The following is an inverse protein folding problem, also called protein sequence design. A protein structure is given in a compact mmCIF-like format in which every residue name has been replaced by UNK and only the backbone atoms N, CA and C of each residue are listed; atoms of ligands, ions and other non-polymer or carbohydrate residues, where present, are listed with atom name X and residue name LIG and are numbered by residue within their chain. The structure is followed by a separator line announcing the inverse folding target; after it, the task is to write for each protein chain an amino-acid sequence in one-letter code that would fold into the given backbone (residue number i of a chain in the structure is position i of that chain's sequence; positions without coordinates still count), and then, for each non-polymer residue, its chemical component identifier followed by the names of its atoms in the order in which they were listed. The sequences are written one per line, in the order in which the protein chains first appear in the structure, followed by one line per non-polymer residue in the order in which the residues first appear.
data_IF_188080517741
#
_entry.id   IF_188080517741
#
_cell.length_a   1.000
_cell.length_b   1.000
_cell.length_c   1.000
_cell.angle_alpha   90.00
_cell.angle_beta   90.00
_cell.angle_gamma   90.00
#
_symmetry.space_group_name_H-M   'P 1'
#
loop_
_entity.id
_entity.type
_entity.pdbx_description
1 polymer ?
#
# COMPACT_ATOMS: atom_id res chain seq x y z
N UNK A 1 -22.93 -1.92 7.11
CA UNK A 1 -22.25 -0.68 6.21
C UNK A 1 -22.98 0.23 5.29
N UNK A 2 -23.69 1.24 6.17
CA UNK A 2 -24.09 2.41 5.45
C UNK A 2 -23.03 3.06 4.33
N UNK A 3 -23.68 3.18 2.68
CA UNK A 3 -22.76 4.42 1.98
C UNK A 3 -22.02 5.48 2.73
N UNK A 4 -22.56 6.14 3.86
CA UNK A 4 -22.53 7.21 4.42
C UNK A 4 -20.89 6.76 5.60
N UNK A 5 -20.65 5.41 5.86
CA UNK A 5 -19.92 5.19 6.51
C UNK A 5 -18.74 5.11 6.01
N UNK A 6 -18.43 4.51 4.83
CA UNK A 6 -17.64 4.57 3.76
C UNK A 6 -16.71 6.11 3.55
N UNK A 7 -17.88 6.82 3.50
CA UNK A 7 -17.91 8.41 3.05
C UNK A 7 -17.03 9.16 4.37
N UNK A 8 -17.64 8.87 5.67
CA UNK A 8 -16.84 9.38 6.94
C UNK A 8 -15.35 8.74 7.17
N UNK A 9 -14.65 7.89 6.78
CA UNK A 9 -13.80 6.85 6.93
C UNK A 9 -13.09 7.40 5.93
N UNK A 10 -12.90 7.63 4.21
CA UNK A 10 -12.62 8.25 3.57
C UNK A 10 -12.28 9.74 3.99
N UNK A 11 -12.95 10.78 4.49
CA UNK A 11 -13.19 11.93 4.79
C UNK A 11 -12.02 12.18 5.81
N UNK A 12 -11.82 11.16 7.12
CA UNK A 12 -11.01 10.93 8.20
C UNK A 12 -9.79 10.86 7.74
N UNK A 13 -9.13 10.37 6.33
CA UNK A 13 -7.88 10.07 5.75
C UNK A 13 -7.55 11.42 5.46
N UNK A 14 -8.33 12.16 4.79
CA UNK A 14 -8.15 13.61 4.62
C UNK A 14 -8.13 14.69 6.03
N UNK A 15 -8.84 14.29 6.71
CA UNK A 15 -9.38 15.43 7.93
C UNK A 15 -7.63 15.02 8.40
N UNK A 16 -6.78 14.93 8.40
CA UNK A 16 -5.74 14.45 9.57
C UNK A 16 -4.44 15.06 8.94
N UNK A 17 -4.59 16.60 9.06
CA UNK A 17 -3.07 17.01 8.20
C UNK A 17 -2.30 16.71 8.75
N UNK A 18 -2.06 16.63 10.13
CA UNK A 18 -0.29 16.24 10.94
C UNK A 18 -0.30 14.96 10.18
N UNK A 19 -1.05 14.35 10.28
CA UNK A 19 -0.70 12.37 9.42
C UNK A 19 -0.32 12.63 8.11
N UNK A 20 -0.61 13.67 7.45
CA UNK A 20 -0.46 14.00 5.95
C UNK A 20 1.06 15.01 5.79
N UNK A 21 1.29 15.62 7.31
CA UNK A 21 2.85 16.14 7.33
C UNK A 21 3.66 15.27 7.40
N UNK A 22 3.12 14.32 8.16
CA UNK A 22 4.42 13.55 8.84
C UNK A 22 4.29 11.93 7.50
N UNK A 23 3.24 12.10 7.10
CA UNK A 23 4.12 11.37 5.88
C UNK A 23 4.23 11.71 4.58
N UNK A 24 4.09 13.08 3.94
CA UNK A 24 5.03 13.82 3.12
C UNK A 24 6.34 14.25 3.46
N UNK A 25 6.64 14.57 4.44
CA UNK A 25 8.01 14.51 4.80
C UNK A 25 8.72 13.89 5.59
N UNK A 26 7.85 12.78 6.32
CA UNK A 26 9.00 11.76 6.64
C UNK A 26 9.33 10.59 5.60
N UNK A 27 8.01 10.12 4.66
CA UNK A 27 8.97 9.55 3.20
C UNK A 27 9.89 10.15 2.79
N UNK A 28 9.66 11.68 2.37
CA UNK A 28 10.40 11.84 1.86
C UNK A 28 12.06 12.21 2.15
N UNK A 29 12.22 12.65 3.77
CA UNK A 29 13.40 12.40 4.70
C UNK A 29 14.13 11.10 4.42
N UNK A 30 13.15 9.82 4.65
CA UNK A 30 13.54 8.75 4.39
C UNK A 30 13.90 8.16 3.13
N UNK A 31 13.71 8.80 2.01
CA UNK A 31 14.02 8.87 0.53
C UNK A 31 15.58 9.16 0.46
N UNK A 32 15.41 10.36 0.98
CA UNK A 32 16.63 10.99 0.96
C UNK A 32 17.65 10.40 1.75
N UNK A 33 17.49 10.19 2.75
CA UNK A 33 18.59 9.58 3.88
C UNK A 33 18.85 7.81 3.46
N UNK A 34 17.57 7.40 2.74
CA UNK A 34 18.20 6.26 1.85
C UNK A 34 19.27 5.95 1.06
N UNK A 35 19.01 7.60 -0.28
CA UNK A 35 20.13 7.84 -1.45
C UNK A 35 21.22 8.10 -0.67
N UNK A 36 20.97 8.79 0.65
CA UNK A 36 22.31 8.95 1.52
C UNK A 36 23.65 8.27 1.77
N UNK A 37 22.37 6.80 2.05
CA UNK A 37 22.65 5.84 2.73
C UNK A 37 23.38 4.69 1.50
N UNK A 38 23.04 4.71 0.50
CA UNK A 38 23.79 4.28 -0.64
C UNK A 38 25.26 4.63 -1.23
N UNK A 39 25.51 6.38 -0.72
CA UNK A 39 27.55 6.67 -0.64
C UNK A 39 27.90 6.76 -0.14
N UNK A 40 27.43 5.47 1.38
CA UNK A 40 28.65 5.49 2.16
C UNK A 40 29.51 4.74 1.71
N UNK A 41 30.97 4.98 1.77
CA UNK A 41 31.53 3.86 0.93
C UNK A 41 32.33 2.73 2.20
N UNK A 42 32.32 1.65 1.24
CA UNK A 42 32.67 -0.07 3.05
C UNK A 42 34.18 -0.31 2.92
N UNK A 43 34.88 0.77 2.95
CA UNK A 43 36.42 0.67 3.18
C UNK A 43 36.85 -0.42 4.41
N UNK A 44 36.32 0.05 5.11
CA UNK A 44 36.58 -0.75 6.57
C UNK A 44 35.68 -1.54 7.46
N UNK A 45 35.94 -2.52 8.39
CA UNK A 45 34.75 -3.35 8.99
C UNK A 45 34.05 -2.49 9.76
N UNK A 46 34.61 -1.35 10.28
CA UNK A 46 33.94 -0.18 11.53
C UNK A 46 32.36 0.50 10.56
N UNK A 47 32.93 0.68 9.15
CA UNK A 47 32.34 1.35 8.23
C UNK A 47 31.07 0.36 8.16
N UNK A 48 31.13 -1.04 7.72
CA UNK A 48 30.37 -2.05 7.59
C UNK A 48 29.30 -2.43 8.41
N UNK A 49 29.92 -2.02 9.77
CA UNK A 49 29.11 -2.09 10.91
C UNK A 49 28.33 -0.88 11.08
N UNK A 50 28.58 0.33 10.76
CA UNK A 50 27.99 1.23 11.11
C UNK A 50 27.05 1.30 9.91
N UNK A 51 27.46 1.24 8.66
CA UNK A 51 25.71 1.32 7.35
C UNK A 51 24.84 -0.06 7.77
N UNK A 52 25.31 -1.30 8.73
CA UNK A 52 23.97 -1.88 8.79
C UNK A 52 23.28 -1.38 9.66
N UNK A 53 23.94 -0.67 10.86
CA UNK A 53 23.03 0.11 11.84
C UNK A 53 22.43 1.50 10.88
N UNK A 54 22.46 2.02 10.02
CA UNK A 54 22.01 2.95 9.14
C UNK A 54 21.07 2.52 8.61
N UNK A 55 21.13 1.21 8.04
CA UNK A 55 20.54 0.71 7.10
C UNK A 55 19.21 -0.21 8.02
N UNK A 56 19.29 -0.38 9.22
CA UNK A 56 18.52 -1.15 10.42
C UNK A 56 17.77 0.30 10.85
N UNK A 57 18.10 1.42 10.89
CA UNK A 57 17.41 2.40 11.52
C UNK A 57 16.53 3.22 10.80
N UNK A 58 16.88 3.52 9.05
CA UNK A 58 16.38 3.33 8.22
C UNK A 58 14.63 2.49 8.15
N UNK A 59 14.84 0.94 7.92
CA UNK A 59 14.06 0.80 8.29
C UNK A 59 13.11 0.97 9.36
N UNK A 60 13.74 0.51 10.46
CA UNK A 60 12.88 0.56 11.54
C UNK A 60 12.34 2.18 11.46
N UNK A 61 12.60 3.12 11.00
CA UNK A 61 12.01 4.43 10.82
C UNK A 61 10.70 4.54 9.28
N UNK A 62 10.84 3.30 8.82
CA UNK A 62 10.17 3.21 7.66
C UNK A 62 8.68 2.21 8.39
N UNK A 63 9.53 1.09 9.47
CA UNK A 63 8.37 0.74 9.33
C UNK A 63 7.04 0.83 10.92
N UNK A 64 8.26 1.98 11.41
CA UNK A 64 7.44 2.75 12.66
C UNK A 64 6.47 3.76 11.71
N UNK A 65 6.61 4.26 10.84
CA UNK A 65 5.70 5.52 9.85
C UNK A 65 4.34 4.79 9.89
N UNK A 66 4.68 3.86 8.79
CA UNK A 66 3.85 2.54 8.50
C UNK A 66 2.66 2.13 9.10
N UNK A 67 3.33 1.25 10.54
CA UNK A 67 2.84 0.53 11.47
C UNK A 67 1.97 1.86 12.27
N UNK A 68 2.50 2.67 12.87
CA UNK A 68 2.25 3.63 13.23
C UNK A 68 0.77 4.45 12.89
N UNK A 69 1.01 4.45 11.80
CA UNK A 69 -0.26 5.32 10.90
C UNK A 69 -1.72 4.04 10.80
N UNK A 70 -1.47 2.70 10.44
CA UNK A 70 -2.55 1.76 10.61
C UNK A 70 -3.08 1.77 11.91
N UNK A 71 -2.20 1.55 12.91
CA UNK A 71 -2.54 2.09 14.86
C UNK A 71 -3.72 2.88 14.69
N UNK A 72 -3.15 4.61 14.37
CA UNK A 72 -3.70 5.63 14.43
C UNK A 72 -4.58 5.54 13.58
N UNK A 73 -4.75 5.25 12.81
CA UNK A 73 -6.27 4.87 11.87
C UNK A 73 -7.26 3.80 12.47
N UNK A 74 -6.92 2.94 13.62
CA UNK A 74 -7.26 2.06 14.20
C UNK A 74 -7.83 2.82 15.15
N UNK A 75 -6.96 3.51 16.14
CA UNK A 75 -7.59 4.02 17.38
C UNK A 75 -8.45 5.30 17.21
N UNK A 76 -8.38 5.94 15.72
CA UNK A 76 -9.04 7.08 15.47
C UNK A 76 -10.66 6.70 15.14
N UNK A 77 -10.58 5.03 14.46
CA UNK A 77 -12.27 4.66 14.17
C UNK A 77 -12.59 4.01 15.12
N UNK A 78 -11.89 4.03 16.78
CA UNK A 78 -12.63 3.74 17.58
C UNK A 78 -13.01 4.94 18.76
N UNK A 79 -12.44 5.68 18.52
CA UNK A 79 -12.50 7.18 19.77
C UNK A 79 -12.16 8.82 19.06
N UNK A 80 -12.64 9.30 18.79
CA UNK A 80 -12.24 10.85 18.14
C UNK A 80 -11.21 11.63 18.83
N UNK A 81 -10.99 11.61 20.01
CA UNK A 81 -9.66 12.04 20.89
C UNK A 81 -8.56 11.15 21.33
N UNK A 82 -8.25 10.63 20.02
CA UNK A 82 -6.63 9.47 20.36
C UNK A 82 -5.57 10.66 20.15
N UNK A 83 -4.54 10.47 21.30
CA UNK A 83 -3.53 10.87 21.26
C UNK A 83 -2.87 10.33 20.33
N UNK A 84 -2.02 10.73 18.99
CA UNK A 84 -1.29 10.64 17.46
C UNK A 84 0.20 9.61 18.12
N UNK A 85 0.67 10.17 18.95
CA UNK A 85 1.63 9.60 19.72
C UNK A 85 1.67 8.44 20.62
N UNK A 86 0.86 8.09 21.28
CA UNK A 86 -0.16 6.96 21.80
C UNK A 86 0.64 5.76 21.07
N UNK A 87 -0.61 5.75 19.72
CA UNK A 87 -0.73 5.16 18.63
C UNK A 87 0.68 4.66 18.03
N UNK A 88 1.30 5.55 18.14
CA UNK A 88 3.07 5.28 17.14
C UNK A 88 3.81 4.75 18.60
N UNK A 89 3.49 4.80 19.81
CA UNK A 89 4.46 4.67 20.88
C UNK A 89 4.70 2.84 20.94
N UNK A 90 2.89 2.75 20.82
CA UNK A 90 2.22 1.00 21.09
C UNK A 90 3.11 0.57 19.53
N UNK A 91 3.05 1.06 18.53
CA UNK A 91 3.17 0.55 17.41
C UNK A 91 5.02 -0.08 17.49
N UNK A 92 5.59 0.73 18.22
CA UNK A 92 6.80 0.50 18.49
C UNK A 92 7.12 -1.49 18.75
N UNK A 93 6.13 -1.41 19.76
CA UNK A 93 6.28 -3.17 20.22
C UNK A 93 5.04 -4.17 19.64
N UNK A 94 4.63 -3.18 18.15
CA UNK A 94 3.86 -4.46 17.47
C UNK A 94 4.73 -4.74 16.23
N UNK A 95 5.95 -4.05 16.33
CA UNK A 95 6.66 -4.01 15.16
C UNK A 95 7.44 -5.70 14.60
N UNK A 96 7.82 -6.42 15.59
CA UNK A 96 7.95 -7.89 15.25
C UNK A 96 6.86 -8.64 14.33
N UNK A 97 5.38 -8.14 15.16
CA UNK A 97 4.22 -8.83 14.36
C UNK A 97 4.34 -8.48 12.95
N UNK A 98 4.41 -6.96 12.50
CA UNK A 98 4.36 -6.07 11.42
C UNK A 98 5.37 -6.55 10.32
N UNK A 99 6.67 -6.87 10.83
CA UNK A 99 7.43 -7.72 10.03
C UNK A 99 7.16 -8.85 9.56
N UNK A 100 6.50 -9.91 10.14
CA UNK A 100 6.04 -11.04 10.61
C UNK A 100 5.06 -11.01 9.20
N UNK A 101 4.22 -9.98 9.19
CA UNK A 101 3.04 -9.39 7.91
C UNK A 101 3.61 -9.38 7.26
N UNK A 102 4.86 -8.05 6.83
CA UNK A 102 5.56 -7.85 5.73
C UNK A 102 6.41 -8.99 4.80
N UNK A 103 7.00 -9.68 5.92
CA UNK A 103 7.49 -10.94 5.45
C UNK A 103 6.60 -11.74 4.40
N UNK A 104 5.28 -12.37 5.00
CA UNK A 104 4.24 -13.05 4.33
C UNK A 104 3.62 -12.25 3.28
N UNK A 105 3.35 -10.72 3.55
CA UNK A 105 3.24 -9.98 2.17
C UNK A 105 4.48 -10.28 1.09
N UNK A 106 5.70 -10.30 1.59
CA UNK A 106 6.57 -9.94 0.34
C UNK A 106 6.34 -11.77 -0.61
N UNK A 107 6.61 -12.82 0.40
CA UNK A 107 6.35 -13.98 -0.23
C UNK A 107 5.01 -14.08 -0.80
N UNK A 108 4.05 -13.44 -0.79
CA UNK A 108 2.88 -14.04 -1.59
C UNK A 108 2.90 -12.58 -3.18
N UNK A 109 3.72 -11.72 -2.87
CA UNK A 109 3.82 -11.26 -3.60
C UNK A 109 5.17 -11.39 -4.83
N UNK A 110 5.82 -11.91 -4.10
CA UNK A 110 6.91 -12.79 -5.07
C UNK A 110 6.05 -14.15 -5.89
N UNK A 111 5.15 -14.80 -4.83
CA UNK A 111 4.88 -15.67 -5.89
C UNK A 111 4.26 -15.59 -7.19
N UNK A 112 3.40 -14.55 -6.97
CA UNK A 112 2.37 -13.27 -7.97
C UNK A 112 3.68 -13.41 -9.11
N UNK A 113 4.70 -12.24 -8.49
CA UNK A 113 5.49 -11.85 -9.68
C UNK A 113 6.13 -13.18 -10.27
N UNK A 114 6.42 -13.90 -9.48
CA UNK A 114 7.22 -14.99 -10.13
C UNK A 114 5.92 -15.68 -11.68
N UNK A 115 4.77 -15.70 -10.92
CA UNK A 115 3.88 -16.42 -12.01
C UNK A 115 3.47 -15.20 -13.01
N UNK A 116 3.70 -14.12 -12.77
CA UNK A 116 3.58 -13.21 -14.12
C UNK A 116 4.66 -13.43 -14.76
N UNK A 117 5.67 -13.27 -14.83
CA UNK A 117 6.88 -13.40 -15.37
C UNK A 117 6.23 -14.30 -16.71
N UNK A 118 5.75 -15.37 -16.60
CA UNK A 118 5.61 -16.83 -17.15
C UNK A 118 4.17 -16.84 -17.97
N UNK A 119 3.88 -15.52 -18.11
CA UNK A 119 2.80 -14.94 -18.51
C UNK A 119 2.46 -14.91 -20.35
N UNK A 120 3.32 -14.98 -21.13
CA UNK A 120 3.75 -15.19 -22.49
C UNK A 120 3.29 -16.95 -22.41
N UNK A 121 4.19 -17.41 -22.03
CA UNK A 121 3.69 -18.75 -21.72
C UNK A 121 2.20 -19.64 -21.29
N UNK A 122 1.55 -18.84 -20.48
CA UNK A 122 0.26 -18.81 -19.97
C UNK A 122 -0.51 -18.35 -21.22
N UNK A 123 -0.31 -17.61 -22.22
CA UNK A 123 -1.20 -17.40 -22.45
C UNK A 123 -1.35 -17.94 -24.29
N UNK A 124 0.31 -18.86 -24.56
CA UNK A 124 0.55 -19.61 -25.28
C UNK A 124 -0.41 -21.51 -25.28
N UNK A 125 -0.18 -21.73 -23.48
CA UNK A 125 -1.33 -22.76 -23.11
C UNK A 125 -2.25 -22.92 -23.30
N UNK A 126 -2.90 -21.43 -22.87
CA UNK A 126 -4.51 -21.43 -22.96
C UNK A 126 -4.91 -21.33 -24.05
N UNK A 127 -4.28 -20.89 -25.53
CA UNK A 127 -4.57 -21.03 -26.72
C UNK A 127 -4.64 -22.33 -26.90
N UNK A 128 -3.67 -23.13 -26.64
CA UNK A 128 -3.37 -25.11 -26.82
C UNK A 128 -4.88 -25.47 -26.52
N UNK A 129 -5.25 -25.04 -25.24
CA UNK A 129 -6.53 -25.86 -25.14
C UNK A 129 -7.98 -25.26 -25.24
N UNK A 130 -7.63 -23.95 -26.02
CA UNK A 130 -8.97 -24.01 -26.01
C UNK A 130 -9.76 -24.43 -27.82
N UNK A 131 -10.48 -25.09 -27.72
CA UNK A 131 -11.17 -25.34 -29.16
C UNK A 131 -10.99 -24.66 -29.96
N UNK A 132 -10.99 -25.23 -31.47
CA UNK A 132 -10.48 -25.16 -32.67
C UNK A 132 -11.60 -23.75 -33.31
N UNK A 133 -12.72 -23.46 -32.56
CA UNK A 133 -13.95 -22.13 -33.10
C UNK A 133 -13.35 -21.44 -32.58
N UNK A 134 -13.12 -21.61 -30.87
CA UNK A 134 -12.23 -20.76 -30.12
C UNK A 134 -11.21 -19.36 -30.52
N UNK A 135 -9.91 -20.77 -30.69
CA UNK A 135 -8.61 -20.37 -31.08
C UNK A 135 -8.91 -19.41 -32.58
N UNK A 136 -9.59 -19.81 -33.74
CA UNK A 136 -9.82 -18.47 -34.84
C UNK A 136 -10.25 -17.15 -34.09
N UNK A 137 -10.97 -17.28 -32.68
CA UNK A 137 -11.80 -15.40 -32.85
C UNK A 137 -10.39 -14.77 -31.68
N UNK A 138 -10.08 -15.72 -31.20
CA UNK A 138 -9.32 -15.25 -30.05
C UNK A 138 -7.40 -15.47 -30.65
N UNK A 139 -7.36 -14.18 -30.84
CA UNK A 139 -5.45 -13.91 -30.41
C UNK A 139 -4.50 -14.11 -29.65
N UNK A 140 -3.31 -14.42 -29.64
CA UNK A 140 -2.62 -14.37 -28.96
C UNK A 140 -2.74 -13.09 -28.20
N UNK A 141 -2.18 -12.07 -28.96
CA UNK A 141 -2.34 -10.47 -28.31
C UNK A 141 -3.64 -10.10 -27.41
N UNK A 142 -4.82 -10.77 -27.75
CA UNK A 142 -5.41 -10.41 -26.53
C UNK A 142 -5.80 -11.45 -25.29
N UNK A 143 -5.08 -12.19 -25.30
CA UNK A 143 -4.98 -13.55 -24.22
C UNK A 143 -3.66 -12.88 -23.53
N UNK A 144 -2.46 -12.42 -24.23
CA UNK A 144 -1.42 -11.59 -23.57
C UNK A 144 -1.88 -10.51 -22.76
N UNK A 145 -2.66 -9.39 -23.22
CA UNK A 145 -3.33 -8.33 -22.91
C UNK A 145 -4.09 -8.57 -21.28
N UNK A 146 -5.17 -9.53 -21.47
CA UNK A 146 -5.46 -10.52 -20.88
C UNK A 146 -4.77 -10.81 -19.51
N UNK A 147 -4.08 -11.71 -19.54
CA UNK A 147 -2.88 -12.14 -18.82
C UNK A 147 -2.36 -11.38 -17.90
N UNK A 148 -1.66 -10.04 -19.04
CA UNK A 148 -1.19 -8.96 -18.15
C UNK A 148 -2.53 -8.00 -17.27
N UNK A 149 -3.47 -8.33 -17.97
CA UNK A 149 -4.59 -7.32 -16.72
C UNK A 149 -5.08 -7.55 -15.43
N UNK A 150 -5.52 -9.39 -15.70
CA UNK A 150 -5.21 -10.50 -14.83
C UNK A 150 -4.03 -10.31 -13.95
N UNK A 151 -2.92 -10.41 -14.08
CA UNK A 151 -1.59 -10.29 -13.13
C UNK A 151 -1.40 -8.50 -12.32
N UNK A 152 -1.83 -7.93 -13.26
CA UNK A 152 -2.39 -6.70 -12.73
C UNK A 152 -2.84 -6.77 -11.63
N UNK A 153 -4.57 -6.93 -11.78
CA UNK A 153 -5.55 -7.08 -11.17
C UNK A 153 -5.24 -7.59 -9.80
N UNK A 154 -4.41 -8.93 -9.99
CA UNK A 154 -3.67 -9.99 -8.60
C UNK A 154 -2.62 -9.03 -7.95
N UNK A 155 -2.03 -8.80 -8.66
CA UNK A 155 -1.12 -7.64 -8.28
C UNK A 155 -0.99 -6.91 -7.39
N UNK A 156 -2.11 -5.76 -7.65
CA UNK A 156 -2.34 -4.33 -7.70
C UNK A 156 -3.18 -4.32 -6.45
N UNK A 157 -4.09 -4.91 -6.91
CA UNK A 157 -5.72 -4.84 -6.30
C UNK A 157 -6.24 -6.08 -5.37
N UNK A 158 -6.35 -7.23 -5.39
CA UNK A 158 -6.19 -8.92 -4.86
C UNK A 158 -5.33 -8.71 -3.32
N UNK A 159 -4.22 -8.50 -4.03
CA UNK A 159 -2.99 -8.92 -2.95
C UNK A 159 -3.12 -7.95 -1.70
N UNK A 160 -2.55 -6.33 -2.30
CA UNK A 160 -2.62 -5.40 -1.02
C UNK A 160 -4.44 -5.58 -0.52
N UNK A 161 -5.63 -6.30 -1.23
CA UNK A 161 -6.71 -6.04 -0.75
C UNK A 161 -7.07 -7.00 -0.02
N UNK A 162 -6.38 -7.55 0.16
CA UNK A 162 -6.34 -9.32 1.03
C UNK A 162 -5.27 -9.21 2.22
N UNK A 163 -3.92 -8.33 1.90
CA UNK A 163 -3.65 -8.08 2.73
C UNK A 163 -3.25 -7.24 3.76
N UNK A 164 -3.73 -6.02 3.57
CA UNK A 164 -3.95 -4.62 4.28
C UNK A 164 -4.83 -4.99 5.25
N UNK A 165 -6.16 -5.88 5.49
CA UNK A 165 -6.96 -5.66 6.85
C UNK A 165 -5.75 -6.50 8.03
N UNK A 166 -5.06 -7.10 7.09
CA UNK A 166 -4.34 -8.14 7.94
C UNK A 166 -2.91 -7.41 9.15
N UNK A 167 -2.66 -6.21 8.01
CA UNK A 167 -1.51 -5.09 8.11
C UNK A 167 -2.31 -4.09 9.50
N UNK A 168 -3.48 -4.25 9.46
CA UNK A 168 -4.32 -3.11 10.37
C UNK A 168 -4.37 -4.08 11.49
N UNK A 169 -4.71 -5.60 11.53
CA UNK A 169 -4.37 -6.18 12.95
C UNK A 169 -3.22 -6.42 13.61
N UNK A 170 -2.17 -6.84 12.65
CA UNK A 170 -1.01 -6.45 13.34
C UNK A 170 -0.24 -5.29 13.54
N UNK A 171 -1.01 -4.27 12.98
CA UNK A 171 -0.41 -3.06 13.78
C UNK A 171 -1.45 -3.03 15.14
N UNK A 172 -2.74 -2.95 15.29
CA UNK A 172 -3.15 -3.08 16.71
C UNK A 172 -2.64 -4.30 17.86
N UNK A 173 -2.57 -5.17 17.18
CA UNK A 173 -3.14 -6.44 18.64
C UNK A 173 -1.48 -7.08 18.20
N UNK A 174 -0.41 -6.80 17.71
CA UNK A 174 1.00 -7.73 17.25
C UNK A 174 0.81 -9.21 16.85
N UNK A 175 1.11 -10.30 17.26
CA UNK A 175 0.90 -11.44 17.08
C UNK A 175 -0.40 -11.79 17.42
N UNK A 176 -1.48 -11.27 18.02
CA UNK A 176 -2.54 -12.28 18.15
C UNK A 176 -3.36 -11.60 16.72
N UNK A 177 -2.86 -10.82 15.58
CA UNK A 177 -3.60 -10.86 14.56
C UNK A 177 -3.80 -12.20 13.78
N UNK A 178 -2.52 -13.09 13.98
CA UNK A 178 -2.58 -14.28 13.35
C UNK A 178 -3.32 -15.77 14.00
N UNK A 179 -4.50 -15.48 15.33
CA UNK A 179 -5.08 -16.05 16.35
C UNK A 179 -6.31 -16.56 15.41
N UNK A 180 -6.66 -17.45 15.76
CA UNK A 180 -8.12 -17.69 14.73
C UNK A 180 -8.59 -16.80 15.18
N UNK A 181 -9.54 -16.73 16.23
CA UNK A 181 -10.27 -15.56 16.33
C UNK A 181 -10.23 -14.26 15.43
N UNK A 182 -8.71 -13.91 15.05
CA UNK A 182 -8.96 -12.27 14.29
C UNK A 182 -9.43 -12.88 12.54
N UNK A 183 -9.16 -14.33 12.47
CA UNK A 183 -9.17 -14.90 10.91
C UNK A 183 -10.74 -14.51 10.83
N UNK A 184 -11.69 -15.03 11.38
CA UNK A 184 -13.13 -14.43 10.81
C UNK A 184 -13.21 -13.46 10.78
N UNK A 185 -12.43 -12.41 11.46
CA UNK A 185 -12.99 -10.65 11.65
C UNK A 185 -12.18 -10.41 10.19
N UNK A 186 -10.88 -10.92 9.83
CA UNK A 186 -10.21 -10.69 8.29
C UNK A 186 -11.16 -11.19 7.48
N UNK A 187 -12.02 -12.09 7.29
CA UNK A 187 -12.20 -12.73 5.95
C UNK A 187 -13.86 -12.17 5.82
N UNK A 188 -14.31 -11.51 7.49
CA UNK A 188 -15.49 -11.06 7.28
C UNK A 188 -15.05 -9.25 6.70
N UNK A 189 -13.74 -8.90 6.87
CA UNK A 189 -13.59 -7.40 6.11
C UNK A 189 -13.27 -7.51 4.83
N UNK A 190 -12.83 -8.51 4.44
CA UNK A 190 -12.85 -8.91 2.39
C UNK A 190 -14.05 -9.44 1.71
N UNK A 191 -15.22 -9.53 2.60
CA UNK A 191 -16.45 -9.73 1.77
C UNK A 191 -17.32 -8.13 1.62
N UNK A 192 -16.70 -7.05 1.80
CA UNK A 192 -17.07 -5.83 1.93
C UNK A 192 -16.76 -5.13 0.38
N UNK A 193 -18.03 -5.00 -0.43
CA UNK A 193 -17.79 -4.76 -1.75
C UNK A 193 -17.51 -3.28 -2.04
N UNK A 194 -17.63 -2.56 -0.71
CA UNK A 194 -16.92 -1.00 -0.99
C UNK A 194 -15.48 -1.12 -0.44
N UNK A 195 -15.09 -1.82 0.47
CA UNK A 195 -13.41 -1.62 0.10
C UNK A 195 -12.53 -2.25 -0.70
N UNK A 196 -13.21 -3.35 -1.27
CA UNK A 196 -12.67 -4.12 -2.49
C UNK A 196 -12.80 -2.91 -3.75
N UNK A 197 -13.85 -2.08 -3.96
CA UNK A 197 -14.07 -1.04 -4.91
C UNK A 197 -12.72 0.54 -4.38
N UNK A 198 -12.62 0.69 -3.15
CA UNK A 198 -11.62 1.63 -2.35
C UNK A 198 -10.00 1.21 -3.07
N UNK A 199 -9.66 -0.13 -2.90
CA UNK A 199 -9.01 -0.89 -2.91
C UNK A 199 -8.66 -0.86 -4.28
N UNK A 200 -9.40 -0.94 -5.37
CA UNK A 200 -9.42 -1.06 -6.95
C UNK A 200 -9.40 0.44 -7.41
N UNK A 201 -9.83 1.66 -6.90
CA UNK A 201 -10.04 2.89 -7.20
C UNK A 201 -8.35 3.48 -6.30
N UNK A 202 -7.48 3.31 -5.55
CA UNK A 202 -6.44 3.55 -4.91
C UNK A 202 -5.27 3.44 -6.08
N UNK A 203 -5.40 1.93 -5.88
CA UNK A 203 -4.13 1.30 -7.44
C UNK A 203 -4.72 2.12 -8.67
N UNK A 204 -5.75 2.38 -8.81
CA UNK A 204 -6.21 2.77 -10.64
C UNK A 204 -5.72 4.34 -10.49
N UNK A 205 -5.64 5.19 -9.12
CA UNK A 205 -5.07 6.61 -8.98
C UNK A 205 -3.86 6.32 -9.10
N UNK A 206 -3.04 5.34 -8.75
CA UNK A 206 -1.81 5.48 -8.99
C UNK A 206 -1.48 5.50 -9.92
N UNK A 207 -1.72 3.89 -10.40
CA UNK A 207 -1.02 3.92 -12.30
C UNK A 207 -1.98 4.35 -12.86
N UNK A 208 -2.65 4.68 -12.84
CA UNK A 208 -3.37 5.99 -14.27
C UNK A 208 -3.46 7.39 -13.83
N UNK A 209 -3.24 7.73 -12.71
CA UNK A 209 -2.82 9.25 -12.56
C UNK A 209 -1.69 9.58 -11.78
N UNK A 210 -1.24 9.10 -10.82
CA UNK A 210 0.13 9.51 -10.63
C UNK A 210 1.26 8.98 -11.08
N UNK A 211 1.49 7.58 -11.89
CA UNK A 211 3.08 7.46 -12.55
C UNK A 211 2.53 8.05 -14.15
N UNK A 212 1.65 8.27 -14.36
CA UNK A 212 1.83 9.00 -15.61
C UNK A 212 2.06 10.56 -15.58
N UNK A 213 1.54 11.17 -14.58
CA UNK A 213 1.81 12.56 -13.98
C UNK A 213 3.19 12.71 -14.09
N UNK A 214 4.02 11.80 -13.02
CA UNK A 214 5.35 11.62 -12.51
C UNK A 214 6.10 11.53 -13.97
N UNK A 215 6.02 10.97 -15.46
CA UNK A 215 6.16 10.50 -16.01
C UNK A 215 6.30 11.33 -17.40
N UNK A 216 4.58 12.50 -16.95
CA UNK A 216 4.53 13.47 -18.29
C UNK A 216 5.42 14.65 -18.27
N UNK A 217 6.34 14.70 -19.69
CA UNK A 217 7.23 15.33 -20.65
C UNK A 217 6.19 16.82 -21.42
N UNK A 218 6.61 17.53 -20.95
CA UNK A 218 6.26 19.11 -21.65
C UNK A 218 6.39 18.76 -22.77
N UNK A 219 5.47 18.91 -23.94
CA UNK A 219 5.94 18.98 -25.20
C UNK A 219 6.02 20.62 -25.81
N UNK A 220 7.15 21.05 -25.50
CA UNK A 220 7.31 22.77 -25.85
C UNK A 220 8.08 22.51 -27.27
N UNK A 221 7.64 23.45 -28.30
CA UNK A 221 8.35 23.81 -29.32
C UNK A 221 10.37 23.81 -28.75
N UNK A 222 10.66 24.52 -27.73
CA UNK A 222 11.86 25.13 -27.42
C UNK A 222 11.52 24.80 -25.83
N UNK A 223 12.12 23.57 -25.86
CA UNK A 223 12.14 23.38 -24.02
C UNK A 223 13.32 23.92 -23.68
N UNK A 224 12.86 24.90 -22.80
CA UNK A 224 14.30 25.61 -21.94
C UNK A 224 14.15 25.25 -20.35
N UNK A 225 15.74 24.41 -20.12
CA UNK A 225 15.91 24.04 -18.74
C UNK A 225 15.39 24.33 -17.72
N UNK A 226 14.73 26.10 -17.24
CA UNK A 226 13.86 26.34 -16.55
C UNK A 226 12.50 25.78 -16.63
N UNK A 227 11.94 25.97 -17.67
CA UNK A 227 10.66 25.25 -17.93
C UNK A 227 10.36 23.45 -17.55
N UNK A 228 11.53 23.15 -18.17
CA UNK A 228 11.53 21.90 -17.61
C UNK A 228 11.38 21.18 -16.37
N UNK A 229 12.52 22.24 -15.53
CA UNK A 229 13.18 22.11 -13.82
C UNK A 229 11.54 22.74 -13.16
N UNK A 230 10.95 23.56 -13.72
CA UNK A 230 9.53 24.20 -13.57
C UNK A 230 8.57 22.95 -13.35
N UNK A 231 7.81 22.25 -14.70
CA UNK A 231 7.19 21.20 -14.86
C UNK A 231 7.84 20.39 -13.86
N UNK A 232 9.21 19.84 -13.15
CA UNK A 232 9.38 18.70 -12.93
C UNK A 232 9.15 18.91 -11.11
N UNK A 233 8.83 19.85 -11.31
CA UNK A 233 8.79 20.71 -9.74
C UNK A 233 7.44 20.83 -8.73
N UNK A 234 6.61 21.09 -10.10
CA UNK A 234 4.82 20.63 -9.98
C UNK A 234 4.39 19.48 -9.90
N UNK A 235 4.90 18.51 -11.02
CA UNK A 235 3.92 17.53 -11.16
C UNK A 235 5.11 16.16 -10.26
N UNK A 236 6.08 16.26 -9.84
CA UNK A 236 6.39 15.25 -9.11
C UNK A 236 5.83 15.28 -7.97
N UNK A 237 5.87 16.60 -6.75
CA UNK A 237 5.14 17.11 -5.69
C UNK A 237 3.56 16.30 -5.57
N UNK A 238 2.77 16.66 -6.97
CA UNK A 238 1.28 16.52 -7.32
C UNK A 238 0.99 14.69 -7.26
N UNK A 239 2.00 14.23 -8.19
CA UNK A 239 2.31 12.80 -8.56
C UNK A 239 2.43 11.93 -6.89
N UNK A 240 3.09 12.55 -6.28
CA UNK A 240 3.59 11.85 -4.80
C UNK A 240 2.79 12.64 -3.86
N UNK A 241 1.61 13.41 -3.77
CA UNK A 241 1.21 13.78 -3.08
C UNK A 241 -0.69 12.87 -3.37
N UNK A 242 -0.87 12.75 -5.13
CA UNK A 242 -1.90 11.32 -5.20
C UNK A 242 -1.62 9.58 -4.76
N UNK A 243 0.00 9.40 -4.76
CA UNK A 243 0.07 8.53 -4.13
C UNK A 243 -0.65 8.34 -2.58
N UNK A 244 0.27 9.52 -2.09
CA UNK A 244 -0.12 9.57 -0.44
C UNK A 244 -1.60 9.91 -0.28
N UNK A 245 -2.49 10.36 -0.78
CA UNK A 245 -3.89 10.43 -0.89
C UNK A 245 -4.68 9.22 -0.72
N UNK A 246 -4.00 7.69 -1.83
CA UNK A 246 -4.25 6.79 -2.21
C UNK A 246 -4.10 6.02 -1.30
N UNK A 247 -2.70 6.22 -0.43
CA UNK A 247 -2.37 5.12 0.49
C UNK A 247 -2.81 5.66 2.26
N UNK A 248 -3.53 6.49 2.34
CA UNK A 248 -4.02 7.32 3.77
C UNK A 248 -5.07 6.67 3.66
N UNK A 249 -6.17 7.07 2.22
CA UNK A 249 -7.75 6.74 2.39
C UNK A 249 -7.69 5.10 2.48
N UNK A 250 -6.42 4.02 1.77
CA UNK A 250 -6.74 2.81 2.06
C UNK A 250 -6.26 2.71 3.26
N UNK A 251 -5.53 2.95 4.33
CA UNK A 251 -5.35 2.76 5.81
C UNK A 251 -6.55 2.91 6.26
N UNK A 252 -7.63 4.27 6.62
CA UNK A 252 -8.42 4.94 6.92
C UNK A 252 -9.54 4.13 6.93
N UNK A 253 -9.97 3.45 5.38
CA UNK A 253 -11.10 2.31 4.76
C UNK A 253 -10.63 1.08 5.71
N UNK A 254 -9.58 0.52 5.74
CA UNK A 254 -9.38 -0.80 5.88
C UNK A 254 -9.50 -0.64 7.53
N UNK A 255 -8.81 0.53 8.43
CA UNK A 255 -9.24 0.55 10.06
C UNK A 255 -10.72 0.60 10.29
N UNK A 256 -11.72 1.68 9.75
CA UNK A 256 -13.02 1.64 9.86
C UNK A 256 -13.74 0.53 9.45
N UNK A 257 -13.38 -0.16 8.52
CA UNK A 257 -14.23 -1.69 8.40
C UNK A 257 -13.93 -2.52 9.68
N UNK A 258 -12.84 -2.77 10.40
CA UNK A 258 -13.26 -3.13 11.66
C UNK A 258 -13.70 -2.77 12.71
N UNK A 259 -14.04 -1.36 12.85
CA UNK A 259 -14.84 -0.47 13.83
C UNK A 259 -16.56 -1.26 13.34
N UNK A 260 -16.57 -1.11 12.36
CA UNK A 260 -17.99 -1.45 11.61
C UNK A 260 -18.43 -2.99 11.90
N UNK A 261 -17.32 -3.92 11.89
CA UNK A 261 -17.06 -5.26 12.56
C UNK A 261 -17.89 -5.41 13.83
N UNK A 262 -17.27 -4.74 14.74
CA UNK A 262 -17.06 -4.86 16.22
C UNK A 262 -18.08 -3.97 16.57
N UNK A 263 -18.75 -3.04 16.29
CA UNK A 263 -19.88 -2.32 16.33
C UNK A 263 -21.18 -3.62 15.67
N UNK A 264 -21.12 -4.26 14.82
CA UNK A 264 -22.27 -4.90 14.23
C UNK A 264 -21.85 -6.93 14.95
N UNK A 265 -21.27 -6.88 15.81
CA UNK A 265 -20.91 -7.92 16.77
C UNK A 265 -21.43 -7.78 18.31
N UNK A 266 -22.14 -5.95 18.02
CA UNK A 266 -22.20 -5.61 19.71
C UNK A 266 -21.01 -5.50 21.34
N UNK A 267 -20.04 -5.20 20.26
CA UNK A 267 -18.68 -4.80 21.33
C UNK A 267 -18.28 -3.43 21.03
N UNK A 268 -19.38 -3.06 22.09
CA UNK A 268 -18.36 -1.85 22.27
C UNK A 268 -17.58 -1.34 22.81
N UNK A 269 -16.06 -1.00 22.01
CA UNK A 269 -14.82 -0.67 22.83
C UNK A 269 -14.14 -2.08 23.80
N UNK A 270 -13.15 -2.47 22.64
CA UNK A 270 -12.00 -3.36 23.15
C UNK A 270 -11.01 -2.35 22.54
#
# INVERSE_FOLDING_TARGET
MSRFDAIKDAAAALRAPRLWLLHFFGNAALFFLFYEWLRIPEAKLWQLALNIVLGAALVFAALLLHCGTLAWFRDASRSETFPMADSFRRAVRRLPAFLLFLFLAWILWVIVYVLSISGEAWSLFLRSMMPAFLRRHISVALLTHLSAAFFFALRWILVPGLLLPLGVLAADTGFSAFARRQWKTWRSSLACRHYSAVVALAALLIFYAAIPLAGWTPRSEHPTFAGETASLLIRLPLAYSLGLASWLLLCAMAAGRFAAIERAAGNPAA
#
